data_IF_084245745536
#
_entry.id   IF_084245745536
#
_cell.length_a   1.000
_cell.length_b   1.000
_cell.length_c   1.000
_cell.angle_alpha   90.00
_cell.angle_beta   90.00
_cell.angle_gamma   90.00
#
_symmetry.space_group_name_H-M   'P 1'
#
loop_
_entity.id
_entity.type
_entity.pdbx_description
1 polymer ?
#
# COMPACT_ATOMS: atom_id res chain seq x y z
N UNK A 1 10.90 -16.43 4.93
CA UNK A 1 11.60 -16.05 3.64
C UNK A 1 12.42 -15.18 3.33
N UNK A 2 12.11 -13.76 4.12
CA UNK A 2 13.17 -12.67 3.30
C UNK A 2 14.36 -12.84 4.09
N UNK A 3 14.74 -13.31 5.34
CA UNK A 3 15.89 -13.41 5.90
C UNK A 3 17.16 -13.43 4.85
N UNK A 4 17.79 -12.74 4.81
CA UNK A 4 19.25 -13.16 3.28
C UNK A 4 18.69 -12.74 2.26
N UNK A 5 17.46 -12.00 1.93
CA UNK A 5 17.53 -11.43 0.64
C UNK A 5 18.27 -10.90 0.41
N UNK A 6 18.51 -10.67 -1.29
CA UNK A 6 19.31 -9.58 -1.97
C UNK A 6 17.72 -8.50 -2.19
N UNK A 7 18.18 -7.10 -2.07
CA UNK A 7 17.44 -6.11 -2.33
C UNK A 7 17.75 -5.77 -3.76
N UNK A 8 16.89 -6.09 -4.57
CA UNK A 8 17.01 -5.82 -6.46
C UNK A 8 15.66 -4.61 -6.90
N UNK A 9 16.88 -3.43 -7.18
CA UNK A 9 15.69 -2.73 -7.55
C UNK A 9 17.27 -1.81 -9.10
N UNK A 10 16.00 -1.42 -9.91
CA UNK A 10 16.59 -0.84 -11.23
C UNK A 10 17.48 0.36 -11.12
N UNK A 11 17.32 1.36 -10.06
CA UNK A 11 17.85 2.56 -10.00
C UNK A 11 19.86 2.28 -9.41
N UNK A 12 20.90 3.27 -9.99
CA UNK A 12 22.10 3.03 -9.88
C UNK A 12 22.30 4.04 -8.95
N UNK A 13 22.26 3.84 -7.81
CA UNK A 13 23.07 5.13 -6.71
C UNK A 13 24.70 5.34 -7.42
N UNK A 14 24.71 6.51 -7.16
CA UNK A 14 26.19 7.22 -8.01
C UNK A 14 26.63 8.32 -6.93
N UNK A 15 28.09 8.90 -6.91
CA UNK A 15 28.31 9.48 -6.00
C UNK A 15 28.73 10.82 -6.87
N UNK A 16 28.68 11.84 -6.68
CA UNK A 16 29.07 13.20 -7.77
C UNK A 16 30.16 13.13 -8.91
N UNK A 17 31.12 12.08 -8.68
CA UNK A 17 32.44 11.93 -9.65
C UNK A 17 32.06 11.00 -10.33
N UNK A 18 30.72 10.07 -10.27
CA UNK A 18 30.15 9.19 -11.19
C UNK A 18 28.92 9.78 -12.25
N UNK A 19 29.13 11.02 -11.92
CA UNK A 19 27.62 11.50 -12.66
C UNK A 19 28.23 11.89 -14.26
N UNK A 20 27.40 11.73 -14.92
CA UNK A 20 27.40 12.36 -16.24
C UNK A 20 27.15 13.43 -17.15
N UNK A 21 28.56 14.18 -17.23
CA UNK A 21 27.75 15.43 -18.04
C UNK A 21 26.41 15.89 -18.69
N UNK A 22 25.91 17.15 -18.27
CA UNK A 22 24.59 16.79 -19.53
C UNK A 22 23.29 16.16 -19.13
N UNK A 23 23.50 14.98 -18.03
CA UNK A 23 22.40 14.18 -17.68
C UNK A 23 22.25 15.15 -16.08
N UNK A 24 20.57 14.77 -15.88
CA UNK A 24 20.01 14.94 -14.65
C UNK A 24 19.71 13.86 -13.73
N UNK A 25 20.38 14.37 -12.24
CA UNK A 25 20.42 13.54 -11.09
C UNK A 25 19.57 14.10 -9.94
N UNK A 26 18.58 13.00 -9.01
CA UNK A 26 18.08 13.34 -7.89
C UNK A 26 19.01 13.01 -7.13
N UNK A 27 18.85 14.32 -5.75
CA UNK A 27 19.54 13.84 -4.52
C UNK A 27 18.72 12.85 -3.78
N UNK A 28 19.82 12.14 -3.10
CA UNK A 28 19.17 11.25 -1.97
C UNK A 28 19.93 11.29 -0.78
N UNK A 29 20.89 11.98 -1.09
CA UNK A 29 21.57 11.73 0.40
C UNK A 29 22.39 13.62 0.45
N UNK A 30 23.71 13.89 0.86
CA UNK A 30 24.72 14.72 0.60
C UNK A 30 25.55 14.53 -0.44
N UNK A 31 25.70 13.30 -0.68
CA UNK A 31 26.94 12.06 -1.15
C UNK A 31 26.11 11.75 -2.57
N UNK A 32 24.94 10.86 -2.55
CA UNK A 32 24.63 10.01 -3.50
C UNK A 32 23.08 10.36 -3.74
N UNK A 33 23.25 9.48 -4.95
CA UNK A 33 22.17 10.36 -6.30
C UNK A 33 21.72 9.63 -6.78
N UNK A 34 20.96 9.49 -7.56
CA UNK A 34 20.19 8.64 -8.52
C UNK A 34 19.66 9.10 -10.04
N UNK A 35 19.68 8.72 -11.08
CA UNK A 35 19.21 9.17 -12.03
C UNK A 35 18.05 9.50 -12.12
N UNK A 36 17.53 10.89 -13.10
CA UNK A 36 16.37 11.54 -12.96
C UNK A 36 14.87 10.40 -13.81
N UNK A 37 15.44 9.88 -14.33
CA UNK A 37 14.19 8.55 -15.01
C UNK A 37 14.00 7.50 -14.07
N UNK A 38 14.68 7.52 -13.11
CA UNK A 38 14.32 6.50 -12.22
C UNK A 38 13.77 6.96 -10.77
N UNK A 39 13.59 8.43 -10.99
CA UNK A 39 13.03 9.60 -9.93
C UNK A 39 10.85 9.06 -10.11
N UNK A 40 10.57 9.01 -8.91
CA UNK A 40 9.02 9.30 -8.79
C UNK A 40 8.42 10.22 -9.99
N UNK A 41 7.48 9.89 -10.28
CA UNK A 41 6.02 10.91 -11.56
C UNK A 41 5.88 12.18 -9.93
N UNK A 42 6.50 13.46 -10.86
CA UNK A 42 5.64 14.59 -10.22
C UNK A 42 4.50 14.66 -9.82
N UNK A 43 3.59 13.61 -10.32
CA UNK A 43 1.90 13.92 -9.79
C UNK A 43 1.87 13.06 -8.85
N UNK A 44 2.91 11.75 -8.55
CA UNK A 44 2.77 10.92 -7.38
C UNK A 44 3.36 11.46 -6.28
N UNK A 45 4.56 12.29 -6.31
CA UNK A 45 5.36 13.07 -5.32
C UNK A 45 4.78 14.37 -4.67
N UNK A 46 3.55 15.26 -6.08
CA UNK A 46 2.62 16.56 -5.35
C UNK A 46 1.82 15.45 -4.60
N UNK A 47 1.41 14.77 -4.59
CA UNK A 47 -0.38 14.04 -4.25
C UNK A 47 0.40 13.13 -3.38
N UNK A 48 1.53 12.42 -2.54
CA UNK A 48 2.26 12.36 -1.17
C UNK A 48 2.49 13.35 -0.62
N UNK A 49 2.75 14.46 -1.06
CA UNK A 49 3.36 15.00 -0.01
C UNK A 49 2.42 16.39 0.36
N UNK A 50 0.78 16.83 -0.42
CA UNK A 50 0.23 16.84 0.32
C UNK A 50 -0.55 16.79 1.32
N UNK A 51 -0.67 14.96 1.56
CA UNK A 51 -1.10 13.91 2.52
C UNK A 51 0.35 14.07 3.79
N UNK A 52 0.98 14.17 3.35
CA UNK A 52 2.47 14.26 4.28
C UNK A 52 2.47 14.86 5.45
N UNK A 53 2.39 14.50 6.46
CA UNK A 53 2.58 15.58 7.65
C UNK A 53 3.31 16.80 7.92
N UNK A 54 4.22 17.09 7.39
CA UNK A 54 5.36 17.94 6.90
C UNK A 54 4.92 18.56 5.54
N UNK A 55 4.68 17.98 4.30
CA UNK A 55 4.57 18.45 3.22
C UNK A 55 6.13 18.05 1.98
N UNK A 56 6.69 17.30 2.66
CA UNK A 56 7.74 16.46 2.16
C UNK A 56 7.67 15.99 0.51
N UNK A 57 8.64 16.08 -0.39
CA UNK A 57 8.58 15.87 -1.55
C UNK A 57 9.22 14.78 -1.58
N UNK A 58 9.25 13.50 -1.96
CA UNK A 58 10.04 12.14 -2.12
C UNK A 58 10.14 11.68 -3.46
N UNK A 59 11.29 12.79 -4.27
CA UNK A 59 11.46 12.38 -5.80
C UNK A 59 11.93 10.98 -5.94
N UNK A 60 12.87 9.87 -5.07
CA UNK A 60 13.33 9.14 -5.02
C UNK A 60 12.91 7.62 -4.40
N UNK A 61 12.58 7.30 -5.33
CA UNK A 61 11.51 5.29 -4.43
C UNK A 61 12.55 5.49 -3.23
N UNK A 62 11.24 4.87 -2.16
CA UNK A 62 11.45 4.58 -0.81
C UNK A 62 12.28 3.14 -0.44
N UNK A 63 12.41 2.27 -1.07
CA UNK A 63 13.83 1.58 -0.84
C UNK A 63 15.43 2.00 -1.07
N UNK A 64 14.93 3.04 -2.29
CA UNK A 64 16.45 3.37 -2.72
C UNK A 64 16.95 4.25 -1.83
N UNK A 65 16.36 4.85 -1.20
CA UNK A 65 16.35 6.11 0.00
C UNK A 65 16.86 5.20 1.51
N UNK A 66 16.17 4.38 1.81
CA UNK A 66 16.49 3.39 2.75
C UNK A 66 17.76 2.52 2.72
N UNK A 67 18.28 1.88 1.57
CA UNK A 67 19.28 1.59 1.08
C UNK A 67 20.18 2.42 1.36
N UNK A 68 20.40 3.91 0.77
CA UNK A 68 21.27 5.09 0.84
C UNK A 68 21.90 5.53 1.88
N UNK A 69 20.69 5.55 3.09
CA UNK A 69 20.56 5.62 4.20
C UNK A 69 21.57 4.83 5.42
N UNK A 70 21.37 3.50 4.86
CA UNK A 70 21.71 2.38 5.70
C UNK A 70 23.43 2.26 5.39
N UNK A 71 23.95 2.60 3.76
CA UNK A 71 25.22 2.68 3.39
C UNK A 71 25.85 3.41 4.06
N UNK A 72 25.26 5.15 4.38
CA UNK A 72 25.92 6.17 4.85
C UNK A 72 26.33 5.94 6.34
N UNK A 73 25.42 4.67 7.22
CA UNK A 73 25.34 4.69 8.85
C UNK A 73 25.58 2.93 8.61
N UNK A 74 26.49 2.49 8.43
CA UNK A 74 26.74 1.29 9.30
C UNK A 74 26.38 0.78 10.10
N UNK A 75 25.78 -0.59 10.49
CA UNK A 75 25.40 -1.18 11.96
C UNK A 75 23.61 -0.58 12.11
N UNK A 76 23.42 0.40 11.31
CA UNK A 76 21.98 0.81 11.33
C UNK A 76 21.03 -0.37 11.11
N UNK A 77 19.53 0.02 11.83
CA UNK A 77 18.63 -0.74 11.29
C UNK A 77 17.43 -0.25 10.73
N UNK A 78 17.19 -0.86 9.23
CA UNK A 78 16.45 -0.27 8.46
C UNK A 78 14.69 -0.47 9.20
N UNK A 79 13.52 0.52 9.45
CA UNK A 79 12.34 0.55 10.25
C UNK A 79 11.31 1.09 9.35
N UNK A 80 10.03 0.26 9.90
CA UNK A 80 8.93 0.79 9.85
C UNK A 80 8.69 1.00 8.12
N UNK A 81 8.09 2.28 7.54
CA UNK A 81 7.70 2.00 5.90
C UNK A 81 8.52 1.94 5.26
N UNK A 82 10.16 2.40 5.47
CA UNK A 82 11.60 2.16 4.68
C UNK A 82 11.72 0.67 4.86
N UNK A 83 11.51 -0.46 6.13
CA UNK A 83 11.90 -1.57 5.73
C UNK A 83 11.03 -2.40 4.87
N UNK A 84 9.64 -1.43 4.85
CA UNK A 84 8.49 -2.31 4.12
C UNK A 84 8.75 -2.21 2.82
N UNK A 85 9.67 -0.94 2.25
CA UNK A 85 9.43 -0.09 1.12
C UNK A 85 11.17 -1.66 0.82
N UNK A 86 11.79 -2.01 1.22
CA UNK A 86 12.75 -2.61 0.81
C UNK A 86 12.37 -4.52 0.49
N UNK A 87 11.04 -4.21 1.46
CA UNK A 87 10.91 -5.75 1.16
C UNK A 87 10.00 -6.04 -0.16
N UNK A 88 9.98 -4.66 -0.56
CA UNK A 88 8.70 -4.74 -2.00
C UNK A 88 7.67 -4.54 -2.11
N UNK A 89 7.20 -3.65 -0.46
CA UNK A 89 5.98 -3.24 -0.60
C UNK A 89 5.23 -2.13 -1.48
N UNK A 90 4.64 -2.04 -2.42
CA UNK A 90 4.25 -1.44 -3.63
C UNK A 90 3.82 -0.22 -3.39
N UNK A 91 2.79 -0.31 -2.00
CA UNK A 91 1.49 0.97 -1.73
C UNK A 91 2.40 1.55 -0.23
N UNK A 92 1.89 2.90 -0.22
CA UNK A 92 1.70 3.22 1.16
C UNK A 92 2.81 3.79 1.75
N UNK A 93 4.26 2.85 0.89
CA UNK A 93 5.91 3.79 1.51
C UNK A 93 6.42 4.70 0.66
N UNK A 94 5.98 5.17 -0.07
CA UNK A 94 6.93 5.50 -0.92
C UNK A 94 6.85 7.48 -0.78
N UNK A 95 5.56 8.38 -0.22
CA UNK A 95 5.34 9.20 0.34
C UNK A 95 6.63 9.31 1.69
N UNK A 96 6.52 8.26 2.71
CA UNK A 96 6.96 8.41 3.67
C UNK A 96 8.18 8.72 4.34
N UNK A 97 9.05 9.23 5.57
CA UNK A 97 9.81 9.36 5.85
C UNK A 97 11.06 8.22 6.13
N UNK A 98 12.00 8.29 5.54
CA UNK A 98 12.82 7.82 5.91
C UNK A 98 13.19 7.11 7.21
N UNK A 99 13.50 6.29 7.85
CA UNK A 99 13.31 5.62 9.14
C UNK A 99 14.96 4.77 9.49
N UNK A 100 15.58 4.76 10.45
CA UNK A 100 16.52 4.09 10.35
C UNK A 100 16.86 4.12 12.54
N UNK A 101 17.13 2.60 12.56
CA UNK A 101 17.52 2.78 14.65
C UNK A 101 18.82 2.68 14.12
N UNK A 102 19.74 3.69 14.90
CA UNK A 102 21.29 3.33 15.12
C UNK A 102 21.60 3.82 16.45
N UNK A 103 22.75 2.85 17.12
CA UNK A 103 23.59 3.51 18.21
C UNK A 103 23.88 4.72 18.10
N UNK A 104 23.07 5.75 18.50
CA UNK A 104 23.72 7.29 18.80
C UNK A 104 22.55 7.85 20.24
N UNK A 105 23.44 8.71 20.69
CA UNK A 105 22.55 9.55 21.65
C UNK A 105 22.05 10.21 21.52
N UNK A 106 21.27 10.92 20.42
CA UNK A 106 20.02 11.62 20.35
C UNK A 106 19.76 11.29 19.05
N UNK A 107 18.41 11.18 19.34
CA UNK A 107 17.47 10.84 17.83
C UNK A 107 17.34 12.01 16.95
N UNK A 108 17.35 12.03 15.74
CA UNK A 108 17.10 13.13 14.75
C UNK A 108 15.86 13.02 14.35
N UNK A 109 14.98 13.81 13.54
CA UNK A 109 14.10 14.05 12.66
C UNK A 109 14.24 13.83 10.73
N UNK A 110 13.52 13.25 10.42
CA UNK A 110 13.62 13.55 9.11
C UNK A 110 14.00 14.70 8.32
N UNK A 111 14.02 15.02 7.27
CA UNK A 111 14.22 15.67 6.04
C UNK A 111 14.28 14.64 4.82
N UNK A 112 13.59 15.97 3.51
CA UNK A 112 13.96 15.21 2.45
C UNK A 112 14.88 14.19 2.38
N UNK A 113 16.24 14.92 2.39
CA UNK A 113 17.58 14.50 2.26
C UNK A 113 18.60 13.64 3.43
N UNK A 114 17.48 13.35 4.67
CA UNK A 114 18.28 12.37 5.82
C UNK A 114 17.54 12.42 6.48
N UNK A 115 17.44 10.59 6.74
CA UNK A 115 16.89 10.01 7.53
C UNK A 115 16.40 10.27 8.75
N UNK A 116 14.82 9.88 9.34
CA UNK A 116 14.64 9.81 11.20
C UNK A 116 15.56 9.15 11.50
N UNK A 117 16.53 9.06 12.74
CA UNK A 117 17.50 8.53 13.57
C UNK A 117 16.89 8.09 14.56
N UNK A 118 16.15 6.93 15.08
CA UNK A 118 16.02 6.94 16.48
C UNK A 118 17.09 5.95 17.24
N UNK A 119 16.79 5.98 18.40
CA UNK A 119 17.90 5.06 19.40
C UNK A 119 17.99 3.86 18.91
N UNK A 120 18.67 2.68 18.80
CA UNK A 120 18.64 1.31 18.49
C UNK A 120 19.20 0.76 20.45
N UNK A 121 18.43 0.30 20.32
CA UNK A 121 17.83 -0.23 21.96
C UNK A 121 18.53 -1.82 21.69
N UNK A 122 19.19 -2.34 22.63
CA UNK A 122 20.03 -3.67 22.59
C UNK A 122 19.13 -4.58 24.24
N UNK A 123 18.48 -6.03 23.79
CA UNK A 123 18.89 -6.34 22.40
C UNK A 123 18.14 -6.31 21.19
N UNK A 124 18.07 -6.20 19.98
CA UNK A 124 17.22 -5.80 18.61
C UNK A 124 16.94 -7.36 18.19
N UNK A 125 16.41 -8.47 18.30
CA UNK A 125 16.69 -9.33 18.03
C UNK A 125 15.48 -9.81 16.64
N UNK A 126 14.59 -8.66 16.46
CA UNK A 126 14.01 -9.04 15.44
C UNK A 126 14.19 -7.97 14.18
N UNK A 127 15.51 -8.77 13.89
CA UNK A 127 16.34 -8.09 12.58
C UNK A 127 16.63 -9.24 12.32
N UNK A 128 16.29 -8.77 10.09
CA UNK A 128 16.80 -9.77 9.30
C UNK A 128 18.20 -9.10 8.08
N UNK A 129 18.91 -9.52 8.30
CA UNK A 129 19.90 -9.51 6.95
C UNK A 129 19.75 -9.51 6.02
N UNK A 130 19.82 -7.91 5.10
CA UNK A 130 19.57 -8.30 3.79
C UNK A 130 20.93 -7.77 2.90
N UNK A 131 20.98 -8.02 1.78
CA UNK A 131 21.93 -7.65 0.95
C UNK A 131 21.57 -6.79 -0.19
N UNK A 132 22.40 -5.94 -0.81
CA UNK A 132 22.42 -5.02 -1.91
C UNK A 132 23.62 -5.03 -2.08
N UNK A 133 23.80 -5.25 -3.51
CA UNK A 133 25.51 -5.35 -4.44
C UNK A 133 26.04 -5.83 -3.80
N UNK A 134 26.05 -7.42 -2.70
CA UNK A 134 26.60 -7.39 -1.96
C UNK A 134 27.51 -6.77 -0.40
N UNK A 135 26.78 -5.60 -0.44
CA UNK A 135 26.75 -4.88 0.84
C UNK A 135 25.81 -5.56 1.68
N UNK A 136 25.80 -5.92 2.85
CA UNK A 136 24.87 -6.40 4.17
C UNK A 136 24.72 -5.36 4.67
N UNK A 137 22.90 -5.39 4.83
CA UNK A 137 22.50 -4.49 5.58
C UNK A 137 21.36 -5.27 6.45
N UNK A 138 20.97 -4.24 7.36
CA UNK A 138 20.01 -5.17 8.58
C UNK A 138 18.47 -4.08 8.56
N UNK A 139 17.66 -4.96 8.59
CA UNK A 139 16.21 -4.14 8.24
C UNK A 139 15.57 -5.28 9.75
N UNK A 140 14.57 -4.50 10.62
CA UNK A 140 13.31 -5.17 11.13
C UNK A 140 12.89 -5.88 10.23
N UNK A 141 12.88 -7.01 10.78
CA UNK A 141 11.72 -8.27 10.11
C UNK A 141 10.38 -7.94 9.71
N UNK A 142 9.60 -8.41 8.92
CA UNK A 142 8.49 -7.84 8.30
C UNK A 142 7.01 -7.31 9.31
N UNK A 143 6.87 -8.47 9.58
CA UNK A 143 6.13 -8.25 11.39
C UNK A 143 6.42 -6.40 11.96
N UNK A 144 7.47 -6.96 12.48
CA UNK A 144 7.94 -5.80 13.35
C UNK A 144 7.97 -4.71 12.57
N UNK A 145 8.46 -4.56 11.15
CA UNK A 145 8.55 -3.28 10.25
C UNK A 145 6.97 -3.07 10.35
N UNK A 146 6.26 -3.36 10.02
CA UNK A 146 4.78 -3.34 9.94
C UNK A 146 3.92 -2.43 11.54
N UNK A 147 4.55 -3.31 12.91
CA UNK A 147 4.08 -2.53 13.87
C UNK A 147 4.48 -1.47 13.74
N UNK A 148 6.21 -0.94 13.24
CA UNK A 148 6.46 0.59 13.54
C UNK A 148 5.50 1.14 12.48
N UNK A 149 5.58 0.34 11.00
CA UNK A 149 4.53 1.58 10.21
C UNK A 149 3.02 2.06 10.97
N UNK A 150 2.40 0.73 11.60
CA UNK A 150 1.33 1.19 12.26
C UNK A 150 1.36 2.15 13.23
N UNK A 151 2.74 2.01 13.86
CA UNK A 151 2.82 3.24 14.82
C UNK A 151 3.25 4.60 14.65
N UNK A 152 3.61 4.89 12.99
CA UNK A 152 4.25 5.57 12.72
C UNK A 152 2.79 6.11 12.19
N UNK A 153 2.06 5.91 11.61
CA UNK A 153 0.31 6.10 11.11
C UNK A 153 -0.34 6.85 11.92
N UNK A 154 -0.18 6.05 13.11
CA UNK A 154 -1.15 6.36 14.46
C UNK A 154 -0.33 7.71 15.16
N UNK A 155 0.64 7.98 15.19
CA UNK A 155 1.62 9.07 15.76
C UNK A 155 1.43 10.48 14.52
N UNK A 156 0.89 10.25 13.49
CA UNK A 156 0.75 11.21 12.46
C UNK A 156 2.01 11.20 12.21
N UNK A 157 3.20 10.31 11.73
CA UNK A 157 4.95 10.56 11.21
C UNK A 157 4.68 10.36 9.75
N UNK A 158 3.35 9.71 9.19
CA UNK A 158 2.77 9.62 7.67
C UNK A 158 1.63 9.25 7.50
N UNK A 159 1.36 9.69 6.50
CA UNK A 159 -0.71 9.84 6.29
C UNK A 159 -0.61 9.76 4.36
N UNK A 160 -1.57 9.22 3.99
CA UNK A 160 -1.81 9.24 2.80
C UNK A 160 -3.45 9.65 2.99
N UNK A 161 -4.02 9.40 1.28
CA UNK A 161 -5.20 9.94 0.72
C UNK A 161 -6.14 8.87 1.44
N UNK A 162 -7.32 8.64 1.60
CA UNK A 162 -8.12 7.37 2.86
C UNK A 162 -9.72 8.26 1.49
N UNK A 163 -10.46 7.26 1.75
CA UNK A 163 -12.04 7.85 1.21
C UNK A 163 -12.69 8.13 2.94
N UNK A 164 -13.52 8.39 2.94
CA UNK A 164 -14.30 8.27 3.88
C UNK A 164 -15.31 7.10 4.21
N UNK A 165 -14.90 6.48 5.22
CA UNK A 165 -15.79 5.33 5.10
C UNK A 165 -16.61 5.37 6.69
N UNK A 166 -17.88 5.17 6.68
CA UNK A 166 -19.01 5.15 7.50
C UNK A 166 -18.41 4.37 8.74
N UNK A 167 -18.57 5.24 10.24
CA UNK A 167 -18.04 4.57 11.07
C UNK A 167 -16.46 4.35 11.44
N UNK A 168 -15.56 4.53 10.44
CA UNK A 168 -14.09 4.60 10.86
C UNK A 168 -13.64 5.77 10.72
N UNK A 169 -12.54 6.23 11.55
CA UNK A 169 -11.42 7.56 11.43
C UNK A 169 -10.85 6.84 10.32
N UNK A 170 -9.91 8.11 9.62
CA UNK A 170 -8.89 7.81 8.82
C UNK A 170 -7.72 6.84 9.00
N UNK A 171 -7.46 7.17 10.55
CA UNK A 171 -6.45 6.21 10.86
C UNK A 171 -6.21 4.89 11.00
N UNK A 172 -7.57 4.38 11.40
CA UNK A 172 -8.14 2.95 10.99
C UNK A 172 -8.31 3.00 9.68
N UNK A 173 -8.80 3.37 9.38
CA UNK A 173 -8.62 3.13 7.32
C UNK A 173 -7.41 2.44 6.86
N UNK A 174 -6.64 3.74 7.06
CA UNK A 174 -4.71 3.29 6.34
C UNK A 174 -4.65 2.20 7.75
N UNK A 175 -4.64 1.84 8.28
CA UNK A 175 -3.75 0.87 9.57
C UNK A 175 -4.35 -0.64 8.63
N UNK A 176 -5.57 -0.62 8.42
CA UNK A 176 -6.32 -1.76 7.42
C UNK A 176 -5.61 -1.69 6.22
N UNK A 177 -5.62 -0.86 5.47
CA UNK A 177 -4.77 -0.76 4.00
C UNK A 177 -3.89 -1.07 4.06
N UNK A 178 -2.77 -0.98 5.09
CA UNK A 178 -1.18 -1.29 5.67
C UNK A 178 -1.29 -2.66 5.57
N UNK A 179 -2.51 -2.93 6.39
CA UNK A 179 -2.29 -4.32 6.82
C UNK A 179 -2.56 -5.59 5.77
N UNK A 180 -3.72 -5.21 4.84
CA UNK A 180 -4.27 -5.81 3.65
C UNK A 180 -3.19 -5.99 2.76
N UNK A 181 -2.30 -4.50 2.74
CA UNK A 181 -1.48 -5.12 1.68
C UNK A 181 -0.29 -6.00 2.02
N UNK A 182 0.40 -5.51 3.22
CA UNK A 182 1.32 -6.86 3.84
C UNK A 182 0.96 -8.25 4.15
N UNK A 183 -0.15 -8.36 4.20
CA UNK A 183 -0.51 -9.52 4.13
C UNK A 183 -0.73 -10.54 3.21
N UNK A 184 -1.13 -9.70 1.46
CA UNK A 184 -1.54 -9.83 0.82
C UNK A 184 0.00 -10.02 -0.33
N UNK A 185 1.05 -9.03 0.02
CA UNK A 185 1.99 -8.89 -0.97
C UNK A 185 3.93 -9.81 0.14
N UNK A 186 3.28 -9.48 1.36
CA UNK A 186 4.09 -10.57 2.10
C UNK A 186 3.99 -11.47 2.51
N UNK A 187 3.10 -11.78 2.33
CA UNK A 187 2.20 -13.21 2.99
C UNK A 187 2.26 -13.26 4.44
N UNK A 188 2.25 -11.91 5.38
CA UNK A 188 1.89 -12.08 6.73
C UNK A 188 0.58 -12.21 7.33
N UNK A 189 0.74 -13.26 8.40
CA UNK A 189 -0.03 -13.93 9.30
C UNK A 189 -0.78 -12.70 10.30
N UNK A 190 -1.49 -13.24 10.56
CA UNK A 190 -2.95 -12.44 11.77
C UNK A 190 -2.18 -12.82 12.88
N UNK A 191 -1.31 -13.83 12.97
CA UNK A 191 -0.86 -14.44 14.28
C UNK A 191 0.40 -13.47 14.58
N UNK A 192 1.39 -13.48 13.47
CA UNK A 192 2.66 -12.79 13.10
C UNK A 192 2.34 -11.40 13.34
N UNK A 193 1.88 -10.66 13.01
CA UNK A 193 1.22 -9.22 12.95
C UNK A 193 0.78 -9.15 14.79
N UNK A 194 0.17 -9.53 15.00
CA UNK A 194 -0.53 -9.90 16.62
C UNK A 194 0.65 -9.70 17.57
N UNK A 195 1.62 -11.39 17.73
CA UNK A 195 2.66 -11.56 18.01
C UNK A 195 3.92 -10.39 17.98
N UNK A 196 4.26 -9.78 16.76
CA UNK A 196 5.24 -8.88 17.15
C UNK A 196 4.50 -7.29 17.68
N UNK A 197 3.22 -7.01 17.39
CA UNK A 197 2.27 -5.84 18.19
C UNK A 197 1.96 -5.89 19.92
N UNK A 198 2.63 -6.84 20.38
CA UNK A 198 2.21 -7.58 22.04
C UNK A 198 3.25 -6.22 22.35
N UNK A 199 2.42 -5.27 23.31
CA UNK A 199 3.13 -4.17 24.43
C UNK A 199 3.57 -3.34 23.41
N UNK A 200 3.23 -3.23 22.09
CA UNK A 200 3.70 -1.97 21.30
C UNK A 200 2.28 -0.91 20.98
N UNK A 201 1.66 -1.41 20.78
CA UNK A 201 0.20 -1.30 20.34
C UNK A 201 -1.04 -2.11 21.26
N UNK A 202 -1.81 -0.60 20.99
CA UNK A 202 -3.61 -0.84 21.78
C UNK A 202 -4.00 -2.21 21.29
N UNK A 203 -3.77 -3.26 21.87
CA UNK A 203 -4.41 -4.55 21.54
C UNK A 203 -6.36 -4.27 21.15
N UNK A 204 -7.20 -3.59 21.70
CA UNK A 204 -8.64 -3.43 21.69
C UNK A 204 -8.34 -2.84 20.58
N UNK A 205 -7.79 -1.66 19.60
CA UNK A 205 -7.80 -0.90 18.38
C UNK A 205 -7.09 -1.84 17.50
N UNK A 206 -5.86 -2.57 17.71
CA UNK A 206 -5.45 -3.88 16.56
C UNK A 206 -6.37 -4.82 16.40
N UNK A 207 -7.19 -5.29 17.38
CA UNK A 207 -8.18 -6.10 16.89
C UNK A 207 -9.14 -5.77 16.73
N UNK A 208 -9.87 -4.32 16.40
CA UNK A 208 -10.32 -4.05 15.50
C UNK A 208 -10.02 -3.27 14.30
N UNK A 209 -8.68 -3.25 14.01
CA UNK A 209 -7.99 -3.20 12.59
C UNK A 209 -7.77 -4.58 11.76
N UNK A 210 -7.70 -5.67 12.37
CA UNK A 210 -7.26 -7.20 12.19
C UNK A 210 -8.92 -7.39 12.05
N UNK A 211 -9.90 -7.47 12.74
CA UNK A 211 -11.30 -7.73 12.33
C UNK A 211 -11.73 -7.68 10.84
N UNK A 212 -11.38 -6.18 10.22
CA UNK A 212 -11.33 -5.41 9.11
C UNK A 212 -10.48 -6.26 7.96
N UNK A 213 -9.23 -6.60 8.36
CA UNK A 213 -8.36 -6.99 7.66
C UNK A 213 -9.06 -8.25 6.90
N UNK A 214 -8.60 -7.97 5.95
CA UNK A 214 -8.35 -9.02 4.46
C UNK A 214 -7.01 -9.28 3.47
N UNK A 215 -6.57 -10.54 3.37
CA UNK A 215 -5.46 -11.00 2.51
C UNK A 215 -5.31 -10.91 0.86
N UNK A 216 -7.20 -10.42 0.44
CA UNK A 216 -7.14 -10.75 -0.92
C UNK A 216 -7.19 -9.45 -1.73
N UNK A 217 -6.90 -8.34 -1.13
CA UNK A 217 -6.96 -6.87 -1.91
C UNK A 217 -5.79 -6.87 -2.36
N UNK A 218 -5.57 -6.36 -3.63
CA UNK A 218 -4.60 -6.01 -4.72
C UNK A 218 -3.82 -4.70 -4.45
N UNK A 219 -4.94 -3.64 -4.17
CA UNK A 219 -4.72 -2.21 -3.94
C UNK A 219 -5.31 -1.64 -2.61
N UNK A 220 -4.81 -0.63 -1.90
CA UNK A 220 -5.38 -0.13 -0.66
C UNK A 220 -6.84 0.68 -1.17
N UNK A 221 -6.92 0.81 -2.69
CA UNK A 221 -8.08 1.34 -2.85
C UNK A 221 -9.05 0.14 -2.93
N UNK A 222 -9.13 -0.98 -3.41
CA UNK A 222 -9.82 -2.35 -3.44
C UNK A 222 -10.25 -2.15 -1.69
N UNK A 223 -9.54 -2.06 -1.17
CA UNK A 223 -9.65 -2.30 0.94
C UNK A 223 -10.50 -0.81 1.16
N UNK A 224 -10.51 0.36 0.19
CA UNK A 224 -11.39 1.39 0.69
C UNK A 224 -13.25 0.72 0.18
N UNK A 225 -13.06 0.16 -1.27
CA UNK A 225 -14.27 -0.28 -1.88
C UNK A 225 -15.25 -1.09 -1.23
N UNK A 226 -13.95 -2.19 -0.58
CA UNK A 226 -14.45 -3.51 0.61
C UNK A 226 -15.11 -3.00 1.77
N UNK A 227 -14.61 -1.98 2.25
CA UNK A 227 -15.23 -1.26 3.73
C UNK A 227 -16.00 -0.21 3.44
N UNK A 228 -16.23 0.22 2.08
CA UNK A 228 -17.61 1.00 2.00
C UNK A 228 -18.77 -0.17 1.48
N UNK A 229 -19.06 -0.91 0.88
CA UNK A 229 -19.41 -2.21 0.07
C UNK A 229 -20.05 -2.74 1.12
N UNK A 230 -19.29 -3.64 2.23
CA UNK A 230 -19.45 -4.68 2.98
C UNK A 230 -20.63 -4.34 4.04
N UNK A 231 -21.13 -3.16 4.22
CA UNK A 231 -21.80 -2.21 5.15
C UNK A 231 -23.73 -2.47 3.81
N UNK A 232 -23.41 -2.11 2.91
CA UNK A 232 -24.44 -2.13 1.57
C UNK A 232 -24.88 -3.58 1.55
N UNK A 233 -24.03 -4.14 1.67
CA UNK A 233 -24.56 -5.88 1.11
C UNK A 233 -25.15 -6.59 2.19
N UNK A 234 -25.00 -6.39 3.45
CA UNK A 234 -25.06 -6.38 4.98
C UNK A 234 -26.67 -6.14 4.87
N UNK A 235 -26.85 -4.64 4.61
CA UNK A 235 -28.62 -4.37 4.78
C UNK A 235 -29.20 -4.67 3.53
N UNK A 236 -29.22 -5.40 2.56
CA UNK A 236 -29.34 -5.94 1.22
C UNK A 236 -29.61 -7.40 1.75
N UNK A 237 -29.16 -7.77 2.76
CA UNK A 237 -28.93 -9.42 2.82
C UNK A 237 -28.45 -10.44 2.18
N UNK A 238 -27.06 -9.83 1.15
CA UNK A 238 -26.47 -10.48 0.43
C UNK A 238 -25.39 -10.54 0.48
N UNK A 239 -24.38 -11.44 0.07
CA UNK A 239 -22.97 -11.95 0.16
C UNK A 239 -22.02 -11.38 -0.34
N UNK A 240 -21.23 -10.43 -0.44
CA UNK A 240 -20.21 -9.45 -1.31
C UNK A 240 -18.92 -10.71 -0.87
N UNK A 241 -18.72 -11.11 -2.45
CA UNK A 241 -17.63 -12.21 -2.32
C UNK A 241 -15.98 -11.71 -2.50
N UNK A 242 -15.32 -11.30 -2.54
CA UNK A 242 -13.81 -10.85 -3.17
C UNK A 242 -13.38 -11.26 -4.07
N UNK A 243 -12.25 -11.33 -5.21
CA UNK A 243 -11.88 -11.93 -6.27
C UNK A 243 -12.30 -12.78 -6.66
N UNK A 244 -13.75 -12.50 -7.32
CA UNK A 244 -14.09 -13.20 -8.13
C UNK A 244 -14.06 -13.96 -9.36
N UNK A 245 -13.80 -15.18 -9.88
CA UNK A 245 -13.53 -15.47 -11.13
C UNK A 245 -14.80 -15.80 -12.09
N UNK A 246 -14.66 -14.85 -12.86
CA UNK A 246 -15.85 -15.19 -14.41
C UNK A 246 -15.55 -16.04 -15.19
N UNK A 247 -15.85 -17.34 -14.74
CA UNK A 247 -15.91 -18.52 -16.07
C UNK A 247 -16.45 -18.53 -17.51
N UNK A 248 -16.59 -18.38 -18.50
CA UNK A 248 -17.63 -18.61 -19.42
C UNK A 248 -15.85 -20.08 -20.32
N UNK A 249 -17.25 -20.64 -20.74
CA UNK A 249 -17.04 -22.11 -21.60
C UNK A 249 -15.83 -22.58 -20.70
N UNK A 250 -15.53 -23.10 -19.91
CA UNK A 250 -14.21 -23.33 -18.59
C UNK A 250 -12.93 -22.49 -19.07
N UNK A 251 -13.19 -20.95 -19.68
CA UNK A 251 -11.88 -20.26 -18.97
C UNK A 251 -11.95 -19.09 -18.47
N UNK A 252 -11.41 -18.52 -17.79
CA UNK A 252 -11.46 -17.54 -16.76
C UNK A 252 -11.38 -15.64 -17.91
N UNK A 253 -12.59 -15.42 -17.90
CA UNK A 253 -12.56 -13.84 -19.09
C UNK A 253 -11.97 -12.58 -18.10
N UNK A 254 -12.22 -12.67 -16.94
CA UNK A 254 -11.98 -11.70 -15.66
C UNK A 254 -12.21 -12.15 -14.44
N UNK A 255 -11.56 -10.89 -13.22
CA UNK A 255 -11.95 -11.92 -11.92
C UNK A 255 -11.97 -10.37 -11.40
N UNK A 256 -13.62 -10.30 -11.38
CA UNK A 256 -13.97 -8.84 -10.36
C UNK A 256 -13.51 -9.00 -9.12
N UNK A 257 -13.47 -7.46 -8.69
CA UNK A 257 -13.04 -7.00 -7.61
C UNK A 257 -13.50 -7.71 -6.07
N UNK A 258 -14.89 -7.41 -6.29
CA UNK A 258 -16.03 -7.90 -5.83
C UNK A 258 -17.00 -8.27 -6.48
N UNK A 259 -18.32 -9.37 -6.07
CA UNK A 259 -19.29 -9.90 -6.86
C UNK A 259 -20.10 -10.14 -5.83
N UNK A 260 -21.34 -10.20 -6.70
CA UNK A 260 -22.68 -11.07 -5.77
C UNK A 260 -23.10 -11.59 -6.66
N UNK A 261 -22.55 -13.49 -6.48
CA UNK A 261 -22.72 -13.96 -7.53
C UNK A 261 -24.18 -14.40 -8.13
N UNK A 262 -25.22 -14.58 -7.05
CA UNK A 262 -26.62 -15.10 -6.99
C UNK A 262 -27.30 -13.36 -7.80
N UNK A 263 -26.89 -12.43 -7.86
CA UNK A 263 -27.23 -11.63 -8.76
C UNK A 263 -26.80 -10.69 -9.68
N UNK A 264 -25.76 -11.82 -10.58
CA UNK A 264 -24.86 -11.39 -11.11
C UNK A 264 -24.01 -10.10 -11.59
N UNK A 265 -23.83 -9.74 -10.34
CA UNK A 265 -23.46 -8.51 -10.00
C UNK A 265 -21.39 -8.45 -10.02
N UNK A 266 -21.07 -8.13 -10.67
CA UNK A 266 -19.55 -7.83 -10.61
C UNK A 266 -19.16 -6.38 -10.67
N UNK A 267 -17.97 -6.18 -9.30
CA UNK A 267 -17.49 -4.92 -9.47
C UNK A 267 -15.73 -4.82 -9.54
N UNK A 268 -15.51 -3.31 -10.06
CA UNK A 268 -14.16 -3.67 -10.81
C UNK A 268 -14.01 -2.49 -10.09
N UNK A 269 -12.23 -1.81 -9.32
CA UNK A 269 -11.91 -0.72 -9.02
C UNK A 269 -10.52 -0.72 -10.74
N UNK A 270 -10.78 0.34 -10.86
CA UNK A 270 -9.62 0.95 -12.00
C UNK A 270 -8.62 1.15 -11.17
N UNK A 271 -7.28 0.99 -10.98
CA UNK A 271 -5.88 0.94 -10.94
C UNK A 271 -5.97 1.98 -12.07
N UNK A 272 -4.83 3.18 -11.27
CA UNK A 272 -4.00 3.87 -12.04
C UNK A 272 -3.06 3.07 -13.35
N UNK A 273 -3.54 2.33 -14.32
CA UNK A 273 -2.19 1.91 -15.58
C UNK A 273 -2.26 3.12 -16.76
N UNK A 274 -0.75 2.90 -16.81
CA UNK A 274 -0.48 4.23 -17.94
C UNK A 274 -0.28 2.91 -18.85
N UNK A 275 -1.00 2.47 -19.92
CA UNK A 275 -1.42 1.71 -21.28
C UNK A 275 -2.83 1.91 -21.50
N UNK A 276 -2.67 2.55 -22.16
CA UNK A 276 -4.33 3.17 -22.30
C UNK A 276 -5.00 2.25 -23.37
N UNK A 277 -4.32 2.19 -24.56
CA UNK A 277 -4.99 1.27 -25.60
C UNK A 277 -5.65 -0.56 -25.39
N UNK A 278 -4.49 -1.18 -25.18
CA UNK A 278 -4.93 -2.38 -25.43
C UNK A 278 -5.70 -3.00 -24.11
N UNK A 279 -5.13 -2.11 -23.00
CA UNK A 279 -5.91 -1.92 -21.59
C UNK A 279 -7.44 -2.04 -22.01
N UNK A 280 -8.01 -0.44 -22.74
CA UNK A 280 -8.98 -0.28 -23.34
C UNK A 280 -9.90 -1.14 -23.97
N UNK A 281 -9.60 -1.84 -24.99
CA UNK A 281 -9.85 -2.33 -25.61
C UNK A 281 -10.21 -4.05 -24.71
N UNK A 282 -9.71 -4.52 -24.37
CA UNK A 282 -9.41 -5.67 -23.19
C UNK A 282 -10.49 -5.41 -22.25
N UNK A 283 -11.02 -4.19 -21.57
CA UNK A 283 -11.69 -3.62 -20.71
C UNK A 283 -13.29 -3.91 -21.39
N UNK A 284 -13.17 -3.07 -22.64
CA UNK A 284 -14.02 -2.93 -23.56
C UNK A 284 -15.03 -4.79 -23.73
N UNK A 285 -14.05 -5.31 -24.10
CA UNK A 285 -14.56 -6.89 -24.38
C UNK A 285 -14.87 -7.88 -23.38
N UNK A 286 -14.05 -7.07 -21.96
CA UNK A 286 -14.69 -8.22 -20.82
C UNK A 286 -16.12 -7.49 -20.25
N UNK A 287 -16.12 -6.17 -20.19
CA UNK A 287 -17.51 -5.77 -20.17
C UNK A 287 -18.57 -5.99 -21.07
N UNK A 288 -18.48 -6.11 -22.50
CA UNK A 288 -19.45 -6.85 -23.19
C UNK A 288 -19.96 -7.47 -23.32
N UNK A 289 -18.37 -9.26 -22.91
CA UNK A 289 -18.69 -10.14 -22.72
C UNK A 289 -19.60 -10.27 -21.28
N UNK A 290 -19.68 -9.62 -20.01
CA UNK A 290 -19.74 -9.92 -19.24
C UNK A 290 -21.43 -9.83 -18.93
N UNK A 291 -21.57 -8.27 -19.79
CA UNK A 291 -23.13 -8.36 -20.32
C UNK A 291 -23.91 -8.94 -20.97
N UNK A 292 -23.05 -9.73 -21.84
CA UNK A 292 -23.74 -10.53 -22.43
C UNK A 292 -24.56 -12.14 -21.71
N UNK A 293 -23.46 -12.26 -20.69
CA UNK A 293 -23.39 -13.41 -20.08
C UNK A 293 -24.63 -12.98 -18.36
N UNK A 294 -25.02 -11.69 -18.69
CA UNK A 294 -25.85 -11.38 -17.72
C UNK A 294 -25.60 -10.12 -16.51
N UNK A 295 -24.40 -10.05 -16.52
CA UNK A 295 -23.55 -9.57 -15.69
C UNK A 295 -24.12 -8.02 -15.98
N UNK A 296 -24.19 -7.18 -14.28
CA UNK A 296 -23.76 -6.28 -14.78
C UNK A 296 -22.31 -5.92 -13.30
N UNK A 297 -21.76 -4.76 -14.33
CA UNK A 297 -19.94 -4.53 -14.27
C UNK A 297 -20.18 -2.82 -13.57
N UNK A 298 -20.75 -2.56 -12.72
CA UNK A 298 -20.13 -1.23 -11.96
C UNK A 298 -18.97 -1.27 -11.81
N UNK A 299 -18.03 -0.09 -12.19
CA UNK A 299 -16.35 0.10 -12.70
C UNK A 299 -16.35 1.63 -11.70
N UNK A 300 -15.36 1.39 -10.91
CA UNK A 300 -14.75 2.70 -9.74
C UNK A 300 -13.31 2.87 -10.26
N UNK A 301 -13.24 4.17 -10.33
CA UNK A 301 -11.74 5.53 -10.45
C UNK A 301 -11.77 5.20 -8.99
N UNK A 302 -10.91 5.88 -8.60
CA UNK A 302 -10.50 6.64 -7.31
C UNK A 302 -11.42 7.99 -7.15
N UNK A 303 -11.85 8.75 -8.17
CA UNK A 303 -12.78 9.91 -8.68
C UNK A 303 -13.76 9.65 -8.42
N UNK A 304 -14.21 8.07 -8.36
CA UNK A 304 -15.72 7.80 -8.67
C UNK A 304 -16.44 6.27 -7.72
N UNK A 305 -15.64 6.20 -6.40
CA UNK A 305 -15.79 5.62 -5.29
C UNK A 305 -17.06 5.44 -5.15
N UNK A 306 -17.32 6.45 -4.59
CA UNK A 306 -18.61 7.12 -3.76
C UNK A 306 -20.06 6.39 -4.78
N UNK A 307 -19.59 7.53 -5.96
CA UNK A 307 -20.65 7.14 -7.18
C UNK A 307 -21.15 5.48 -7.29
N UNK A 308 -19.79 4.82 -7.27
CA UNK A 308 -20.05 3.31 -7.62
C UNK A 308 -20.87 2.41 -6.44
N UNK A 309 -20.64 3.12 -5.46
CA UNK A 309 -21.21 2.73 -4.39
C UNK A 309 -22.72 2.74 -4.33
N UNK A 310 -23.29 4.25 -4.65
CA UNK A 310 -24.62 4.12 -5.11
C UNK A 310 -25.38 3.34 -5.95
N UNK A 311 -23.97 3.04 -7.07
CA UNK A 311 -25.05 2.17 -8.37
C UNK A 311 -24.75 0.95 -8.00
N UNK A 312 -24.31 0.57 -7.32
CA UNK A 312 -24.07 -1.30 -6.30
C UNK A 312 -25.24 -0.96 -5.58
N UNK A 313 -25.75 0.11 -4.52
CA UNK A 313 -26.76 -0.23 -3.69
C UNK A 313 -28.11 -0.36 -4.58
N UNK A 314 -28.24 0.73 -5.84
CA UNK A 314 -29.18 0.78 -6.18
C UNK A 314 -29.67 -0.49 -7.43
N UNK A 315 -28.66 -1.09 -7.93
CA UNK A 315 -28.38 -2.33 -8.65
C UNK A 315 -28.72 -3.44 -7.67
N UNK A 316 -28.84 -3.67 -6.45
CA UNK A 316 -28.97 -4.74 -5.44
C UNK A 316 -30.40 -3.92 -5.32
N UNK A 317 -30.97 -3.20 -4.97
CA UNK A 317 -32.33 -2.56 -4.24
C UNK A 317 -33.26 -3.08 -5.50
N UNK A 318 -33.21 -3.17 -6.94
CA UNK A 318 -34.03 -3.29 -8.29
C UNK A 318 -33.79 -4.49 -8.34
N UNK A 319 -32.47 -5.19 -8.24
CA UNK A 319 -32.55 -6.58 -8.41
C UNK A 319 -33.36 -7.80 -7.49
N UNK A 320 -33.63 -7.21 -6.04
CA UNK A 320 -33.67 -7.70 -4.59
C UNK A 320 -35.53 -7.35 -4.60
N UNK A 321 -35.67 -6.48 -5.81
CA UNK A 321 -37.42 -6.02 -5.47
C UNK A 321 -37.73 -4.85 -3.80
N UNK A 322 -36.47 -4.51 -3.97
CA UNK A 322 -36.48 -3.10 -2.73
C UNK A 322 -36.92 -2.28 -2.64
N UNK A 323 -38.13 -1.73 -2.17
CA UNK A 323 -38.02 -0.42 -2.45
C UNK A 323 -37.40 0.64 -2.40
N UNK A 324 -36.59 1.46 -3.59
CA UNK A 324 -36.24 2.67 -3.73
C UNK A 324 -36.07 3.92 -2.90
N UNK A 325 -35.37 4.12 -1.57
CA UNK A 325 -35.41 5.44 -1.01
C UNK A 325 -35.61 6.31 -1.77
N UNK A 326 -36.95 6.93 -2.01
CA UNK A 326 -36.77 8.25 -2.74
C UNK A 326 -36.42 9.43 -1.94
N UNK A 327 -35.54 9.95 -2.13
CA UNK A 327 -34.90 11.24 -1.42
C UNK A 327 -36.21 12.19 -1.74
#
# INVERSE_FOLDING_TARGET
MHDGMEITFTPVIVNASQMQRGEHYLRVSERLFVHERFGRTDWAVTLDARHHPRGVQYCVPAAVRAVVHAYERPGSVICGFSALAVYGLPYLVEGADTTLRAAVGNCSPASEFTPAVARLRVPHNETWTLTHRGISLRAANPARATVQALQQARRGEHAWQTEQVPGMDCTTVRAIQLIDCVRRQLRLQVSEIRSAAAGQIDQRWLSKVLKHSRATADSPKETEMRLLLQPVAKRCGVTLVEQYPLIIDGRVVTTFDFAVPELKLGIMFDGRHHWEYEQRQLDASINLTSMFHGWTVPRASSKSMHLCVQVVEEALRRKLGLPTDRR
#
